data_IF_686243086729
#
_entry.id   IF_686243086729
#
_cell.length_a   1.000
_cell.length_b   1.000
_cell.length_c   1.000
_cell.angle_alpha   90.00
_cell.angle_beta   90.00
_cell.angle_gamma   90.00
#
_symmetry.space_group_name_H-M   'P 1'
#
loop_
_entity.id
_entity.type
_entity.pdbx_description
1 polymer ?
#
# COMPACT_ATOMS: atom_id res chain seq x y z
N UNK A 1 -4.86 22.89 -20.42
CA UNK A 1 -4.17 21.66 -20.37
C UNK A 1 -4.39 21.43 -18.67
N UNK A 2 -5.08 20.10 -18.54
CA UNK A 2 -5.00 19.28 -17.07
C UNK A 2 -4.01 18.41 -17.25
N UNK A 3 -2.75 18.73 -16.16
CA UNK A 3 -2.46 17.09 -15.96
C UNK A 3 -2.93 15.76 -15.02
N UNK A 4 -2.61 14.98 -15.59
CA UNK A 4 -3.28 13.55 -15.15
C UNK A 4 -1.75 12.33 -14.38
N UNK A 5 -1.85 12.26 -13.16
CA UNK A 5 -1.28 11.65 -12.17
C UNK A 5 -1.20 10.05 -12.22
N UNK A 6 -1.11 9.09 -13.04
CA UNK A 6 -1.24 7.53 -12.69
C UNK A 6 -0.11 6.86 -11.68
N UNK A 7 -0.55 6.15 -10.45
CA UNK A 7 0.17 5.61 -9.86
C UNK A 7 -0.14 3.64 -9.98
N UNK A 8 0.72 3.66 -11.24
CA UNK A 8 0.07 2.49 -12.15
C UNK A 8 1.18 1.21 -11.14
N UNK A 9 0.21 0.10 -10.79
CA UNK A 9 1.33 -1.08 -10.14
C UNK A 9 1.33 -0.65 -8.65
N UNK A 10 0.83 -0.20 -8.20
CA UNK A 10 1.29 0.33 -6.70
C UNK A 10 0.94 -0.84 -5.60
N UNK A 11 1.81 -0.73 -4.73
CA UNK A 11 2.05 -1.80 -4.15
C UNK A 11 1.13 -2.40 -3.02
N UNK A 12 -0.87 -1.51 -3.33
CA UNK A 12 -1.36 -2.10 -1.94
C UNK A 12 -2.20 -2.86 -2.27
N UNK A 13 -2.71 -3.57 -1.09
CA UNK A 13 -3.44 -5.01 -1.12
C UNK A 13 -3.77 -4.97 -0.19
N UNK A 14 -4.61 -6.51 -0.22
CA UNK A 14 -4.82 -6.83 1.50
C UNK A 14 -4.01 -7.92 1.46
N UNK A 15 -3.85 -8.93 2.66
CA UNK A 15 -2.89 -9.65 3.02
C UNK A 15 -3.43 -11.08 2.22
N UNK A 16 -2.62 -11.82 1.38
CA UNK A 16 -3.33 -12.77 0.78
C UNK A 16 -3.56 -14.11 1.60
N UNK A 17 -4.44 -14.93 1.08
CA UNK A 17 -5.40 -16.15 1.85
C UNK A 17 -4.24 -17.47 1.91
N UNK A 18 -3.08 -17.19 1.01
CA UNK A 18 -1.97 -18.31 1.34
C UNK A 18 -1.08 -17.87 1.89
N UNK A 19 -0.92 -16.71 2.81
CA UNK A 19 -0.09 -16.48 3.53
C UNK A 19 -1.12 -15.71 5.05
N UNK A 20 -2.12 -15.72 5.05
CA UNK A 20 -2.83 -15.07 6.18
C UNK A 20 -2.85 -15.81 7.41
N UNK A 21 -2.45 -17.23 7.15
CA UNK A 21 -2.33 -17.59 8.42
C UNK A 21 -0.57 -17.53 9.01
N UNK A 22 -0.12 -17.05 8.69
CA UNK A 22 1.78 -17.04 8.92
C UNK A 22 1.64 -15.90 10.00
N UNK A 23 2.78 -16.52 10.93
CA UNK A 23 3.12 -16.08 12.49
C UNK A 23 3.25 -14.40 12.54
N UNK A 24 3.84 -13.67 11.44
CA UNK A 24 3.94 -13.00 11.36
C UNK A 24 2.73 -11.63 11.06
N UNK A 25 1.84 -12.37 10.31
CA UNK A 25 0.30 -11.63 9.86
C UNK A 25 -0.47 -11.73 10.82
N UNK A 26 -0.52 -12.96 11.44
CA UNK A 26 -1.04 -12.98 12.49
C UNK A 26 -1.02 -12.27 14.39
N UNK A 27 0.11 -12.16 14.25
CA UNK A 27 0.78 -11.07 14.91
C UNK A 27 0.57 -9.88 15.14
N UNK A 28 0.66 -9.40 13.93
CA UNK A 28 -0.23 -8.02 13.43
C UNK A 28 -1.44 -7.87 13.31
N UNK A 29 -2.70 -8.97 13.25
CA UNK A 29 -3.69 -8.85 13.24
C UNK A 29 -3.78 -8.95 14.54
N UNK A 30 -3.64 -9.59 15.39
CA UNK A 30 -3.81 -9.96 16.88
C UNK A 30 -3.20 -8.27 17.52
N UNK A 31 -2.28 -7.69 17.36
CA UNK A 31 -1.83 -6.49 17.89
C UNK A 31 -2.95 -5.34 17.06
N UNK A 32 -3.49 -5.14 15.93
CA UNK A 32 -4.17 -4.49 15.33
C UNK A 32 -6.03 -4.60 15.76
N UNK A 33 -5.79 -5.74 16.15
CA UNK A 33 -7.66 -6.30 16.78
C UNK A 33 -8.49 -6.04 15.23
N UNK A 34 -7.97 -6.96 13.89
CA UNK A 34 -8.19 -7.07 12.71
C UNK A 34 -8.56 -8.62 11.98
N UNK A 35 -9.11 -8.81 11.50
CA UNK A 35 -8.73 -10.04 10.59
C UNK A 35 -7.79 -10.14 10.03
N UNK A 36 -7.05 -10.94 10.23
CA UNK A 36 -6.05 -11.42 9.22
C UNK A 36 -5.84 -10.66 7.83
N UNK A 37 -6.94 -11.19 7.09
CA UNK A 37 -6.86 -11.48 5.24
C UNK A 37 -7.36 -9.85 5.51
N UNK A 38 -7.92 -9.08 6.43
CA UNK A 38 -8.35 -7.81 6.21
C UNK A 38 -7.26 -6.48 6.37
N UNK A 39 -6.00 -6.86 6.47
CA UNK A 39 -4.73 -6.59 6.88
C UNK A 39 -4.13 -5.66 5.70
N UNK A 40 -4.17 -4.72 5.27
CA UNK A 40 -3.09 -4.30 4.24
C UNK A 40 -1.60 -5.11 4.28
N UNK A 41 -1.25 -5.59 3.42
CA UNK A 41 0.15 -6.38 3.24
C UNK A 41 1.29 -5.15 3.56
N UNK A 42 2.29 -5.43 4.26
CA UNK A 42 3.18 -4.58 4.39
C UNK A 42 4.45 -5.27 4.31
N UNK A 43 5.28 -5.07 3.72
CA UNK A 43 6.69 -5.92 4.13
C UNK A 43 7.30 -5.54 5.02
N UNK A 44 7.11 -4.27 6.13
CA UNK A 44 7.78 -3.90 6.85
C UNK A 44 7.53 -4.77 8.24
N UNK A 45 6.09 -5.58 8.07
CA UNK A 45 5.48 -6.24 9.33
C UNK A 45 5.64 -7.85 8.65
N UNK A 46 5.24 -8.28 8.01
CA UNK A 46 4.90 -9.41 6.70
C UNK A 46 6.35 -9.75 6.11
N UNK A 47 7.05 -9.43 6.07
CA UNK A 47 8.73 -9.90 5.28
C UNK A 47 8.63 -11.25 5.37
N UNK A 48 8.68 -11.85 6.13
CA UNK A 48 8.96 -13.51 6.31
C UNK A 48 7.57 -14.08 5.85
N UNK A 49 6.66 -13.87 5.90
CA UNK A 49 5.49 -14.36 5.70
C UNK A 49 5.22 -14.00 3.96
N UNK A 50 5.96 -13.15 3.08
CA UNK A 50 5.81 -12.87 1.65
C UNK A 50 6.81 -13.16 0.92
N UNK A 51 8.02 -13.97 1.84
CA UNK A 51 8.81 -15.09 0.91
C UNK A 51 7.93 -16.41 0.95
N UNK A 52 7.12 -16.71 1.51
CA UNK A 52 6.66 -17.84 1.29
C UNK A 52 5.95 -17.78 -0.13
N UNK A 53 5.35 -16.75 -0.64
CA UNK A 53 5.21 -16.87 -1.66
C UNK A 53 6.08 -16.61 -3.22
N UNK A 54 7.04 -16.90 -2.12
CA UNK A 54 8.27 -17.24 -3.67
C UNK A 54 8.44 -15.68 -4.78
N UNK A 55 8.60 -15.93 -6.12
CA UNK A 55 8.48 -15.17 -7.29
C UNK A 55 7.39 -13.94 -6.73
N UNK A 56 6.26 -14.55 -6.72
CA UNK A 56 4.63 -13.85 -6.91
C UNK A 56 4.93 -13.20 -5.43
N UNK A 57 6.21 -12.47 -4.46
CA UNK A 57 6.04 -11.64 -2.95
C UNK A 57 6.67 -10.53 -3.69
N UNK A 58 8.09 -11.02 -4.75
CA UNK A 58 8.64 -9.92 -5.28
C UNK A 58 7.48 -8.31 -5.60
N UNK A 59 8.19 -7.48 -5.17
CA UNK A 59 7.22 -6.15 -5.08
C UNK A 59 6.25 -5.83 -4.22
N UNK A 60 6.07 -6.71 -3.48
CA UNK A 60 4.57 -6.59 -2.94
C UNK A 60 4.55 -6.06 -1.51
N UNK A 61 3.57 -5.04 -1.39
CA UNK A 61 3.49 -5.47 0.43
C UNK A 61 4.46 -3.78 0.67
N UNK A 62 4.03 -2.93 -0.22
CA UNK A 62 5.01 -1.24 -0.27
C UNK A 62 4.40 -0.28 0.06
N UNK A 63 2.86 -0.41 0.56
CA UNK A 63 1.92 0.73 0.49
C UNK A 63 2.77 2.10 0.73
N UNK A 64 3.60 2.26 1.50
CA UNK A 64 4.42 3.35 2.07
C UNK A 64 4.82 4.25 0.64
N UNK A 65 4.86 3.59 -0.49
CA UNK A 65 5.39 4.66 -1.85
C UNK A 65 4.00 5.30 -2.21
N UNK A 66 3.20 4.23 -2.22
CA UNK A 66 2.18 5.25 -2.94
C UNK A 66 1.06 6.54 -2.54
N UNK A 67 1.41 5.97 -1.14
CA UNK A 67 1.12 6.97 -0.04
C UNK A 67 1.80 8.58 0.09
N UNK A 68 3.26 8.09 0.12
CA UNK A 68 4.10 9.25 0.40
C UNK A 68 3.93 9.98 -1.27
N UNK A 69 4.10 9.28 -2.28
CA UNK A 69 3.58 9.69 -3.88
C UNK A 69 2.60 10.62 -3.68
N UNK A 70 1.23 9.73 -3.14
CA UNK A 70 0.27 10.98 -3.24
C UNK A 70 0.41 12.25 -2.26
N UNK A 71 1.41 12.11 -0.76
CA UNK A 71 0.86 12.92 -0.14
C UNK A 71 1.95 14.17 -0.98
N UNK A 72 2.94 14.09 -1.46
CA UNK A 72 4.09 15.03 -2.43
C UNK A 72 3.13 15.65 -3.78
N UNK A 73 2.65 14.75 -4.32
CA UNK A 73 1.77 15.40 -5.17
C UNK A 73 0.44 16.22 -5.12
N UNK A 74 -0.42 15.93 -3.83
CA UNK A 74 -1.66 16.44 -3.54
C UNK A 74 -0.71 18.06 -2.57
N UNK A 75 -0.20 17.88 -2.04
CA UNK A 75 0.63 18.89 -1.40
C UNK A 75 1.24 19.76 -2.69
N UNK A 76 1.31 19.73 -3.72
CA UNK A 76 2.26 20.49 -4.55
C UNK A 76 1.32 21.54 -4.76
N UNK A 77 2.54 22.74 -4.96
CA UNK A 77 1.51 24.19 -5.82
C UNK A 77 0.38 24.10 -7.00
N UNK A 78 1.13 22.69 -7.84
CA UNK A 78 0.55 22.61 -8.80
C UNK A 78 -0.99 22.06 -9.14
N UNK A 79 -1.32 20.96 -7.86
CA UNK A 79 -2.51 21.08 -7.31
C UNK A 79 -3.14 21.74 -6.68
N UNK A 80 -2.68 22.48 -5.78
CA UNK A 80 -3.15 23.90 -5.00
C UNK A 80 -3.64 25.09 -5.89
N UNK A 81 -3.19 24.99 -6.88
CA UNK A 81 -3.75 26.47 -7.76
C UNK A 81 -4.30 26.03 -8.84
N UNK A 82 -5.08 24.90 -8.62
CA UNK A 82 -5.58 24.12 -10.02
C UNK A 82 -7.48 24.13 -9.58
N UNK A 83 -7.84 25.11 -8.77
CA UNK A 83 -9.20 25.29 -8.64
C UNK A 83 -9.44 27.11 -8.50
N UNK A 84 -7.97 27.80 -8.92
CA UNK A 84 -8.16 29.42 -9.12
C UNK A 84 -8.59 29.41 -10.75
N UNK A 85 -8.30 27.89 -11.51
CA UNK A 85 -8.62 28.23 -12.73
C UNK A 85 -9.91 27.41 -13.44
N UNK A 86 -10.71 27.29 -12.35
CA UNK A 86 -12.34 26.74 -12.40
C UNK A 86 -13.06 27.62 -12.32
N UNK A 87 -12.83 28.94 -11.76
CA UNK A 87 -13.71 29.72 -11.75
C UNK A 87 -13.58 30.88 -12.52
#
# INVERSE_FOLDING_TARGET
>A
MALTLILAESSIELVPNEIAGQRAVLSSAHRKKKDPGRLILDQSYHHSAILRLRSSGVGRGRPDIAHFSLLVALGSPLNANSSEALE
#
